data_IF_293888905548
#
_entry.id   IF_293888905548
#
_cell.length_a   1.000
_cell.length_b   1.000
_cell.length_c   1.000
_cell.angle_alpha   90.00
_cell.angle_beta   90.00
_cell.angle_gamma   90.00
#
_symmetry.space_group_name_H-M   'P 1'
#
loop_
_entity.id
_entity.type
_entity.pdbx_description
1 polymer ?
#
# COMPACT_ATOMS: atom_id res chain seq x y z
N UNK A 1 1.31 26.77 -9.21
CA UNK A 1 2.61 27.65 -9.80
C UNK A 1 2.76 27.32 -11.18
N UNK A 2 3.21 27.91 -12.38
CA UNK A 2 3.86 27.83 -13.63
C UNK A 2 4.98 27.89 -13.36
N UNK A 3 5.64 27.57 -14.52
CA UNK A 3 7.46 27.58 -14.31
C UNK A 3 7.50 29.00 -14.70
N UNK A 4 6.72 29.97 -15.32
CA UNK A 4 7.18 31.00 -15.08
C UNK A 4 7.20 31.99 -13.84
N UNK A 5 6.42 31.50 -12.78
CA UNK A 5 6.61 32.63 -11.95
C UNK A 5 7.69 31.42 -10.23
N UNK A 6 8.41 30.64 -11.27
CA UNK A 6 9.38 30.07 -10.27
C UNK A 6 10.38 30.91 -9.41
N UNK A 7 10.76 31.73 -10.01
CA UNK A 7 11.55 32.84 -10.06
C UNK A 7 11.13 33.73 -9.02
N UNK A 8 10.06 34.43 -9.48
CA UNK A 8 9.58 35.46 -8.47
C UNK A 8 9.15 34.88 -7.33
N UNK A 9 8.30 33.40 -7.28
CA UNK A 9 8.22 32.71 -5.93
C UNK A 9 9.32 32.82 -5.41
N UNK A 10 10.10 32.40 -5.47
CA UNK A 10 11.83 31.92 -4.99
C UNK A 10 12.07 33.12 -4.15
N UNK A 11 11.60 34.49 -4.89
CA UNK A 11 12.76 35.86 -4.72
C UNK A 11 11.57 36.01 -3.51
N UNK A 12 10.11 36.13 -3.35
CA UNK A 12 8.82 36.15 -2.23
C UNK A 12 9.47 35.34 -1.20
N UNK A 13 9.82 33.57 -1.60
CA UNK A 13 9.79 33.38 -0.10
C UNK A 13 11.44 33.91 0.32
N UNK A 14 12.14 34.26 0.24
CA UNK A 14 13.74 34.74 0.55
C UNK A 14 13.19 35.95 1.33
N UNK A 15 12.02 37.01 0.54
CA UNK A 15 12.16 38.29 0.99
C UNK A 15 11.29 37.92 2.40
N UNK A 16 10.35 36.84 2.32
CA UNK A 16 9.65 36.65 3.66
C UNK A 16 10.29 36.00 4.97
N UNK A 17 10.74 35.20 4.50
CA UNK A 17 12.15 34.47 5.45
C UNK A 17 12.89 35.43 6.10
N UNK A 18 13.67 37.15 5.60
CA UNK A 18 13.82 37.87 5.59
C UNK A 18 13.52 38.89 6.57
N UNK A 19 12.05 39.03 6.67
CA UNK A 19 11.48 40.07 7.35
C UNK A 19 10.75 39.00 8.60
N UNK A 20 10.85 37.41 8.20
CA UNK A 20 10.27 36.62 9.97
C UNK A 20 11.91 36.65 10.72
N UNK A 21 13.02 36.50 10.26
CA UNK A 21 14.34 36.46 10.53
C UNK A 21 14.16 37.11 12.14
N UNK A 22 13.85 38.25 12.45
CA UNK A 22 14.07 38.93 13.65
C UNK A 22 12.93 38.20 14.67
N UNK A 23 11.95 37.67 14.59
CA UNK A 23 10.85 37.05 15.10
C UNK A 23 11.53 36.49 15.97
N UNK A 24 12.26 35.17 15.52
CA UNK A 24 12.75 34.32 15.72
C UNK A 24 13.95 34.41 17.27
N UNK A 25 13.81 34.17 17.97
CA UNK A 25 14.52 34.15 19.47
C UNK A 25 15.69 33.63 19.23
N UNK A 26 15.59 32.21 19.02
CA UNK A 26 16.88 31.69 18.39
C UNK A 26 16.94 31.30 17.02
N UNK A 27 18.15 30.82 16.56
CA UNK A 27 18.63 30.22 15.52
C UNK A 27 18.22 28.57 15.24
N UNK A 28 17.75 28.42 13.87
CA UNK A 28 17.68 27.41 13.78
C UNK A 28 18.82 26.58 13.41
N UNK A 29 19.15 25.86 14.32
CA UNK A 29 20.20 24.78 13.79
C UNK A 29 20.24 23.60 12.87
N UNK A 30 20.55 23.30 11.69
CA UNK A 30 20.30 22.28 11.24
C UNK A 30 21.44 21.28 11.25
N UNK A 31 20.87 19.64 11.14
CA UNK A 31 22.54 18.74 11.44
C UNK A 31 23.22 19.15 10.25
N UNK A 32 24.48 18.65 10.44
CA UNK A 32 25.30 18.79 8.96
C UNK A 32 24.67 17.47 8.10
N UNK A 33 24.38 17.50 6.88
CA UNK A 33 24.13 16.46 6.33
C UNK A 33 25.01 16.40 4.77
N UNK A 34 25.42 15.31 4.33
CA UNK A 34 25.90 15.15 3.20
C UNK A 34 25.58 15.45 1.90
N UNK A 35 26.50 16.10 1.39
CA UNK A 35 26.01 16.87 -0.59
C UNK A 35 25.90 15.46 -1.02
N UNK A 36 25.07 14.73 -1.19
CA UNK A 36 24.78 13.54 -2.11
C UNK A 36 24.68 13.84 -4.15
N UNK A 37 24.60 15.35 -4.51
CA UNK A 37 24.92 15.63 -5.44
C UNK A 37 23.66 15.37 -6.70
N UNK A 38 23.53 14.97 -7.41
CA UNK A 38 22.61 14.30 -8.50
C UNK A 38 22.55 13.04 -7.99
N UNK A 39 21.43 12.54 -8.11
CA UNK A 39 20.84 10.95 -7.76
C UNK A 39 19.47 10.51 -8.41
N UNK A 40 19.56 9.25 -8.86
CA UNK A 40 17.70 8.98 -9.43
C UNK A 40 17.99 7.56 -8.64
N UNK A 41 16.50 7.61 -8.50
CA UNK A 41 16.38 6.43 -7.61
C UNK A 41 14.50 5.98 -8.31
N UNK A 42 14.45 4.49 -8.60
CA UNK A 42 13.49 3.98 -9.29
C UNK A 42 12.90 2.97 -8.02
N UNK A 43 12.06 2.59 -7.29
CA UNK A 43 11.66 1.26 -7.11
C UNK A 43 11.28 0.02 -7.80
N UNK A 44 11.83 -1.24 -7.56
CA UNK A 44 11.88 -2.34 -8.13
C UNK A 44 10.73 -2.88 -8.41
N UNK A 45 10.30 -2.33 -9.79
CA UNK A 45 9.13 -3.44 -11.08
C UNK A 45 9.12 -3.76 -11.98
N UNK A 46 8.91 -4.88 -11.62
CA UNK A 46 8.96 -5.95 -13.11
C UNK A 46 8.28 -5.82 -14.17
N UNK A 47 6.71 -5.67 -13.55
CA UNK A 47 5.59 -5.09 -14.61
C UNK A 47 5.00 -4.08 -14.18
N UNK A 48 5.03 -2.87 -14.57
CA UNK A 48 4.20 -1.53 -14.50
C UNK A 48 2.73 -1.62 -14.74
N UNK A 49 2.15 -1.65 -13.60
CA UNK A 49 0.33 -1.95 -13.40
C UNK A 49 0.02 -0.99 -14.18
N UNK A 50 0.75 -0.03 -14.11
CA UNK A 50 0.05 1.06 -15.45
C UNK A 50 -0.26 0.98 -17.35
N UNK A 51 0.67 -0.07 -17.52
CA UNK A 51 1.13 -0.49 -19.09
C UNK A 51 0.24 -1.88 -18.93
N UNK A 52 -0.69 -2.69 -17.40
CA UNK A 52 -1.34 -3.66 -17.90
C UNK A 52 -3.23 -3.56 -18.15
N UNK A 53 -3.10 -3.39 -19.31
CA UNK A 53 -4.78 -3.61 -19.41
C UNK A 53 -5.81 -3.68 -18.03
N UNK A 54 -7.03 -3.13 -18.01
CA UNK A 54 -7.81 -2.95 -16.87
C UNK A 54 -8.69 -5.03 -17.64
N UNK A 55 -8.45 -4.92 -18.62
CA UNK A 55 -9.67 -6.14 -18.66
C UNK A 55 -8.68 -7.22 -18.45
N UNK A 56 -7.23 -7.08 -18.12
CA UNK A 56 -6.33 -8.17 -17.78
C UNK A 56 -6.12 -8.53 -16.48
N UNK A 57 -6.31 -7.34 -15.96
CA UNK A 57 -6.61 -7.18 -14.28
C UNK A 57 -7.89 -7.63 -13.90
N UNK A 58 -9.22 -7.03 -14.53
CA UNK A 58 -10.00 -7.68 -13.86
C UNK A 58 -10.23 -9.60 -14.57
N UNK A 59 -9.88 -9.76 -15.27
CA UNK A 59 -9.86 -11.14 -15.27
C UNK A 59 -8.91 -12.40 -14.61
N UNK A 60 -7.95 -11.34 -14.11
CA UNK A 60 -7.53 -12.11 -13.03
C UNK A 60 -7.76 -12.24 -11.43
N UNK A 61 -8.70 -11.07 -10.99
CA UNK A 61 -9.07 -11.07 -9.79
C UNK A 61 -10.56 -11.75 -9.86
N UNK A 62 -10.82 -11.48 -11.11
CA UNK A 62 -12.23 -12.71 -11.48
C UNK A 62 -12.19 -14.11 -11.17
N UNK A 63 -11.16 -14.70 -11.82
CA UNK A 63 -10.06 -16.01 -11.68
C UNK A 63 -9.91 -16.05 -10.12
N UNK A 64 -9.56 -15.74 -9.54
CA UNK A 64 -9.70 -15.42 -8.29
C UNK A 64 -10.75 -15.76 -7.03
N UNK A 65 -11.76 -14.87 -7.80
CA UNK A 65 -13.08 -14.75 -7.16
C UNK A 65 -13.52 -16.10 -7.41
N UNK A 66 -13.57 -16.44 -8.26
CA UNK A 66 -14.20 -17.78 -9.08
C UNK A 66 -13.44 -18.84 -8.20
N UNK A 67 -12.29 -18.72 -8.09
CA UNK A 67 -11.69 -19.85 -7.27
C UNK A 67 -12.23 -20.34 -5.94
N UNK A 68 -12.67 -18.98 -5.16
CA UNK A 68 -12.85 -18.89 -3.67
C UNK A 68 -14.72 -19.58 -3.90
N UNK A 69 -15.42 -18.70 -4.95
CA UNK A 69 -16.75 -19.19 -5.12
C UNK A 69 -16.88 -20.62 -4.97
N UNK A 70 -16.13 -21.47 -5.37
CA UNK A 70 -16.11 -22.63 -5.63
C UNK A 70 -16.06 -23.82 -4.32
N UNK A 71 -15.41 -22.89 -3.36
CA UNK A 71 -15.74 -23.17 -2.29
C UNK A 71 -17.20 -23.42 -1.03
N UNK A 72 -17.45 -25.12 -1.08
CA UNK A 72 -18.64 -24.39 -0.08
C UNK A 72 -18.63 -23.67 1.31
N UNK A 73 -20.08 -22.96 1.66
CA UNK A 73 -19.83 -21.45 2.66
C UNK A 73 -19.59 -20.40 2.15
N UNK A 74 -18.60 -20.12 0.94
CA UNK A 74 -18.22 -18.82 0.38
C UNK A 74 -19.45 -18.48 -0.47
N UNK A 75 -20.40 -17.50 -0.09
CA UNK A 75 -21.75 -16.90 -0.68
C UNK A 75 -21.20 -15.96 -1.65
N UNK A 76 -20.33 -15.14 -1.49
CA UNK A 76 -19.59 -13.37 -2.37
C UNK A 76 -18.31 -13.50 -2.13
N UNK A 77 -17.65 -12.72 -3.10
CA UNK A 77 -16.36 -12.46 -3.17
C UNK A 77 -15.96 -11.13 -3.58
N UNK A 78 -16.02 -10.46 -3.21
CA UNK A 78 -15.12 -8.51 -3.26
C UNK A 78 -13.64 -8.67 -4.15
N UNK A 79 -13.05 -8.03 -4.82
CA UNK A 79 -12.11 -8.16 -5.16
C UNK A 79 -12.03 -6.42 -5.61
N UNK A 80 -10.10 -5.82 -4.66
CA UNK A 80 -10.05 -4.76 -5.23
C UNK A 80 -8.55 -5.02 -5.60
N UNK A 81 -7.95 -3.83 -6.32
CA UNK A 81 -7.15 -3.47 -6.45
C UNK A 81 -6.50 -1.71 -6.82
N UNK A 82 -5.53 -1.41 -6.14
CA UNK A 82 -5.16 0.08 -6.37
C UNK A 82 -3.53 -0.15 -6.82
N UNK A 83 -3.11 0.81 -7.49
CA UNK A 83 -1.70 0.89 -7.64
C UNK A 83 -1.34 2.69 -7.60
N UNK A 84 -0.52 2.87 -7.08
CA UNK A 84 0.25 4.18 -6.77
C UNK A 84 1.74 4.20 -7.96
N UNK A 85 2.03 5.19 -8.48
CA UNK A 85 3.22 5.56 -9.00
C UNK A 85 3.37 7.18 -7.98
N UNK A 86 4.62 7.15 -7.48
CA UNK A 86 5.11 8.66 -7.34
C UNK A 86 6.29 9.24 -7.68
N UNK A 87 6.38 10.30 -8.25
CA UNK A 87 7.56 10.78 -8.76
C UNK A 87 7.79 11.84 -8.11
N UNK A 88 8.88 11.97 -6.98
CA UNK A 88 9.36 12.82 -6.56
C UNK A 88 10.83 13.65 -7.04
N UNK A 89 11.01 14.68 -6.99
CA UNK A 89 11.83 15.59 -7.12
C UNK A 89 12.43 16.57 -5.93
N UNK A 90 13.74 16.35 -5.48
CA UNK A 90 14.03 17.45 -4.62
C UNK A 90 15.27 17.98 -4.82
N UNK A 91 15.21 19.46 -4.99
CA UNK A 91 16.92 19.83 -4.63
C UNK A 91 16.85 21.23 -3.71
N UNK A 92 18.18 21.52 -3.14
CA UNK A 92 18.29 21.94 -2.31
C UNK A 92 19.90 22.84 -2.79
N UNK A 93 19.98 23.94 -1.79
CA UNK A 93 21.18 25.17 -2.53
C UNK A 93 22.12 24.52 -1.90
N UNK A 94 22.65 23.37 -0.78
CA UNK A 94 23.29 22.75 -1.09
C UNK A 94 24.43 21.95 -2.11
N UNK A 95 23.01 21.83 -3.15
CA UNK A 95 23.58 21.37 -4.25
C UNK A 95 22.78 19.80 -4.37
N UNK A 96 21.83 19.67 -4.12
CA UNK A 96 21.89 18.02 -3.68
C UNK A 96 20.19 18.10 -5.05
N UNK A 97 20.06 17.15 -6.27
CA UNK A 97 19.11 17.06 -6.48
C UNK A 97 18.93 15.58 -6.91
N UNK A 98 17.69 15.18 -6.27
CA UNK A 98 16.85 14.08 -5.90
C UNK A 98 15.88 13.74 -6.83
N UNK A 99 16.12 12.72 -7.48
CA UNK A 99 14.81 12.06 -8.64
C UNK A 99 14.12 10.79 -8.32
N UNK A 100 13.17 10.78 -7.82
CA UNK A 100 12.56 9.53 -6.86
C UNK A 100 11.21 9.25 -7.82
N UNK A 101 11.34 7.82 -8.13
CA UNK A 101 9.86 7.08 -8.65
C UNK A 101 9.69 6.30 -7.95
N UNK A 102 8.25 5.45 -7.47
CA UNK A 102 8.05 4.68 -6.64
C UNK A 102 6.78 4.18 -7.12
N UNK A 103 6.85 2.87 -6.73
CA UNK A 103 5.70 1.71 -7.83
C UNK A 103 5.14 1.20 -6.79
N UNK A 104 3.83 1.35 -6.06
CA UNK A 104 3.66 0.67 -5.18
C UNK A 104 2.19 -0.27 -5.51
N UNK A 105 1.96 -1.18 -4.95
CA UNK A 105 0.50 -2.13 -5.86
C UNK A 105 -0.13 -2.67 -4.33
N UNK A 106 -1.01 -2.73 -4.03
CA UNK A 106 -2.14 -2.81 -2.94
C UNK A 106 -3.65 -3.52 -3.79
N UNK A 107 -3.78 -5.04 -3.49
CA UNK A 107 -5.15 -5.19 -3.14
C UNK A 107 -5.61 -6.34 -2.56
N UNK A 108 -6.43 -7.28 -2.58
CA UNK A 108 -6.95 -8.35 -2.04
C UNK A 108 -8.52 -8.85 -2.71
N UNK A 109 -9.07 -9.99 -1.69
CA UNK A 109 -10.00 -10.40 -1.97
C UNK A 109 -10.74 -10.84 -0.91
N UNK A 110 -11.97 -9.89 -0.36
CA UNK A 110 -13.05 -10.40 0.49
C UNK A 110 -13.96 -10.98 0.57
N UNK A 111 -13.83 -12.80 0.89
CA UNK A 111 -14.84 -13.72 1.40
C UNK A 111 -15.64 -13.65 2.37
N UNK A 112 -17.09 -13.55 1.93
CA UNK A 112 -18.58 -13.52 2.77
C UNK A 112 -18.61 -14.88 3.11
N UNK A 113 -18.91 -15.40 4.33
CA UNK A 113 -20.34 -16.94 4.23
C UNK A 113 -21.22 -15.97 4.89
N UNK A 114 -22.26 -16.89 4.65
CA UNK A 114 -23.74 -16.84 5.44
C UNK A 114 -24.15 -17.95 6.18
N UNK A 115 -24.38 -18.17 6.98
CA UNK A 115 -25.05 -18.93 7.80
C UNK A 115 -26.95 -18.79 7.13
N UNK A 116 -27.55 -19.96 6.29
CA UNK A 116 -28.78 -20.00 6.09
C UNK A 116 -29.60 -20.26 7.23
N UNK A 117 -29.30 -20.97 8.64
CA UNK A 117 -30.25 -21.16 9.18
C UNK A 117 -30.22 -19.86 10.27
N UNK A 118 -29.06 -19.27 10.79
CA UNK A 118 -29.23 -17.98 11.54
C UNK A 118 -29.56 -16.57 10.66
N UNK A 119 -28.73 -16.92 9.78
CA UNK A 119 -29.14 -15.34 8.67
C UNK A 119 -27.71 -14.78 9.28
N UNK A 120 -26.49 -15.74 10.20
CA UNK A 120 -25.70 -14.61 10.30
C UNK A 120 -24.90 -14.65 9.00
N UNK A 121 -23.52 -13.47 8.91
CA UNK A 121 -22.46 -13.53 8.02
C UNK A 121 -20.76 -13.35 8.69
N UNK A 122 -20.19 -13.23 8.07
CA UNK A 122 -18.52 -13.43 8.30
C UNK A 122 -18.00 -13.10 7.34
N UNK A 123 -17.40 -12.22 7.42
CA UNK A 123 -16.22 -12.24 6.21
C UNK A 123 -14.56 -12.12 6.49
N UNK A 124 -14.33 -12.78 5.55
CA UNK A 124 -12.65 -12.51 5.72
C UNK A 124 -11.84 -12.33 4.76
N UNK A 125 -10.78 -11.06 4.48
CA UNK A 125 -9.81 -11.11 3.77
C UNK A 125 -8.88 -11.36 3.56
N UNK A 126 -8.19 -11.45 2.43
CA UNK A 126 -6.35 -11.75 2.01
C UNK A 126 -5.88 -11.15 2.62
N UNK A 127 -4.56 -11.58 3.65
CA UNK A 127 -3.95 -10.77 4.64
C UNK A 127 -2.11 -9.62 3.78
N UNK A 128 -2.38 -10.29 2.18
CA UNK A 128 -1.64 -9.74 1.57
C UNK A 128 -1.01 -7.89 1.94
N UNK A 129 0.28 -7.72 2.38
CA UNK A 129 0.23 -6.20 2.65
C UNK A 129 0.67 -5.39 1.55
N UNK A 130 0.25 -4.22 1.36
CA UNK A 130 1.21 -3.16 0.22
C UNK A 130 2.31 -3.58 0.01
N UNK A 131 2.85 -3.77 -0.97
CA UNK A 131 3.94 -3.65 -1.69
C UNK A 131 5.12 -2.86 -2.82
N UNK A 132 6.18 -2.34 -2.54
CA UNK A 132 6.87 -1.54 -3.18
C UNK A 132 7.13 -2.24 -4.67
N UNK A 133 6.36 -3.21 -5.44
CA UNK A 133 6.20 -3.92 -5.99
C UNK A 133 5.14 -3.43 -7.27
N UNK A 134 5.19 -4.13 -8.47
CA UNK A 134 4.66 -3.74 -9.41
C UNK A 134 3.69 -5.04 -9.78
N UNK A 135 3.39 -4.80 -11.20
CA UNK A 135 1.96 -6.19 -11.38
C UNK A 135 2.62 -7.30 -11.08
N UNK A 136 3.64 -7.80 -11.15
CA UNK A 136 4.06 -9.46 -10.89
C UNK A 136 3.67 -9.85 -9.39
N UNK A 137 3.17 -8.43 -8.30
CA UNK A 137 2.77 -9.04 -6.94
C UNK A 137 2.21 -10.02 -7.23
N UNK A 138 0.60 -9.76 -8.36
CA UNK A 138 0.08 -10.24 -8.23
C UNK A 138 -0.13 -11.96 -9.16
N UNK A 139 1.19 -11.85 -9.90
CA UNK A 139 1.48 -12.86 -10.82
C UNK A 139 2.01 -13.77 -10.68
N UNK A 140 3.05 -13.45 -9.40
CA UNK A 140 3.96 -14.63 -9.05
C UNK A 140 3.75 -14.69 -7.34
N UNK A 141 4.28 -15.97 -6.71
CA UNK A 141 4.34 -16.40 -5.81
C UNK A 141 5.55 -16.16 -5.14
N UNK A 142 6.49 -14.79 -6.43
CA UNK A 142 8.23 -14.55 -5.15
C UNK A 142 8.37 -13.71 -3.71
N UNK A 143 7.07 -12.66 -4.35
CA UNK A 143 6.88 -11.52 -2.73
C UNK A 143 5.56 -11.94 -1.74
N UNK A 144 4.71 -12.77 -1.90
CA UNK A 144 3.50 -12.81 -1.55
C UNK A 144 3.00 -14.24 -2.24
N UNK A 145 2.87 -15.95 -1.62
CA UNK A 145 2.34 -16.94 -1.78
C UNK A 145 0.88 -16.72 -1.58
N UNK A 146 0.07 -15.87 -2.85
CA UNK A 146 -1.41 -16.06 -2.98
C UNK A 146 -2.29 -16.94 -2.96
N UNK A 147 -1.33 -18.31 -3.66
CA UNK A 147 -1.71 -19.50 -3.91
C UNK A 147 -2.43 -20.23 -2.63
N UNK A 148 -1.12 -20.10 -1.51
CA UNK A 148 -1.59 -20.64 -0.09
C UNK A 148 -2.56 -19.73 0.60
N UNK A 149 -2.12 -18.00 0.14
CA UNK A 149 -3.52 -17.66 1.07
C UNK A 149 -4.86 -17.71 0.40
N UNK A 150 -5.16 -18.09 -0.86
CA UNK A 150 -6.20 -18.39 -1.42
C UNK A 150 -6.82 -19.47 -1.24
N UNK A 151 -6.27 -20.14 -0.65
CA UNK A 151 -6.37 -22.33 -0.52
C UNK A 151 -6.82 -21.88 1.15
N UNK A 152 -6.15 -21.57 2.17
CA UNK A 152 -6.19 -20.91 3.32
C UNK A 152 -7.56 -20.22 3.69
N UNK A 153 -7.65 -19.20 2.55
CA UNK A 153 -9.25 -18.27 3.05
C UNK A 153 -10.11 -19.01 3.20
N UNK A 154 -10.66 -19.73 2.12
CA UNK A 154 -12.31 -20.53 2.84
C UNK A 154 -12.20 -21.13 4.36
N UNK A 155 -11.43 -21.69 4.59
CA UNK A 155 -11.23 -23.05 6.09
C UNK A 155 -11.13 -21.85 7.14
N UNK A 156 -10.54 -20.67 6.88
CA UNK A 156 -10.55 -19.65 7.94
C UNK A 156 -11.96 -18.91 8.00
N UNK A 157 -12.52 -18.58 7.07
CA UNK A 157 -13.92 -17.56 6.86
C UNK A 157 -14.67 -18.71 7.83
N UNK A 158 -14.71 -20.26 7.15
CA UNK A 158 -15.81 -21.08 8.01
C UNK A 158 -15.46 -21.06 9.52
N UNK A 159 -14.07 -21.19 10.21
CA UNK A 159 -13.69 -21.40 11.41
C UNK A 159 -14.21 -19.75 12.25
N UNK A 160 -14.38 -18.77 11.85
CA UNK A 160 -14.50 -17.55 12.07
C UNK A 160 -15.66 -17.61 12.10
N UNK A 161 -17.11 -18.26 11.18
CA UNK A 161 -18.00 -18.07 11.28
C UNK A 161 -19.11 -18.90 12.61
N UNK A 162 -18.19 -19.85 12.74
CA UNK A 162 -18.20 -21.18 14.00
C UNK A 162 -17.71 -20.78 15.18
N UNK A 163 -17.05 -19.66 14.94
CA UNK A 163 -16.50 -19.18 16.44
C UNK A 163 -17.72 -18.07 17.54
N UNK A 164 -17.31 -18.34 18.53
CA UNK A 164 -18.23 -17.94 19.71
C UNK A 164 -17.79 -16.30 19.58
N UNK A 165 -18.91 -15.70 20.45
CA UNK A 165 -18.44 -14.30 20.45
C UNK A 165 -17.44 -14.20 21.69
N UNK A 166 -16.49 -12.91 21.73
CA UNK A 166 -15.83 -12.66 22.82
C UNK A 166 -16.26 -12.14 23.91
N UNK A 167 -16.48 -13.20 24.99
CA UNK A 167 -17.36 -12.32 26.54
C UNK A 167 -16.79 -11.03 26.87
N UNK A 168 -17.39 -10.31 27.63
CA UNK A 168 -16.57 -8.64 27.91
C UNK A 168 -15.30 -9.14 28.96
N UNK A 169 -14.46 -8.58 29.16
CA UNK A 169 -13.60 -9.16 30.03
C UNK A 169 -12.01 -8.25 29.97
N UNK A 170 -11.16 -8.04 30.77
CA UNK A 170 -9.88 -8.27 30.15
C UNK A 170 -8.51 -9.03 29.79
N UNK A 171 -8.21 -8.71 28.58
CA UNK A 171 -7.64 -9.82 28.15
C UNK A 171 -6.36 -9.12 27.51
N UNK A 172 -5.39 -10.11 27.40
CA UNK A 172 -4.04 -10.17 27.12
C UNK A 172 -3.88 -10.21 25.72
N UNK A 173 -3.77 -8.77 25.14
CA UNK A 173 -3.57 -8.90 23.18
C UNK A 173 -2.20 -8.85 22.98
N UNK A 174 -1.96 -10.13 22.20
CA UNK A 174 -0.05 -10.63 22.03
C UNK A 174 -1.29 -10.42 19.81
N UNK A 175 -0.46 -9.19 19.39
CA UNK A 175 -0.86 -8.76 18.25
C UNK A 175 -0.06 -9.41 17.06
N UNK A 176 -0.02 -10.78 15.95
CA UNK A 176 0.90 -10.82 15.11
C UNK A 176 0.63 -9.51 13.88
N UNK A 177 2.27 -8.84 14.75
CA UNK A 177 3.59 -8.24 13.11
C UNK A 177 2.99 -9.06 12.11
N UNK A 178 2.38 -8.14 11.07
CA UNK A 178 2.78 -8.53 9.38
C UNK A 178 4.30 -8.84 9.35
N UNK A 179 4.83 -9.72 8.36
CA UNK A 179 5.55 -10.00 7.95
C UNK A 179 6.39 -8.89 7.57
N UNK A 180 7.63 -8.38 8.38
CA UNK A 180 8.21 -7.11 7.88
C UNK A 180 9.30 -7.56 6.28
N UNK A 181 9.38 -8.53 6.14
CA UNK A 181 10.55 -8.73 4.58
C UNK A 181 9.09 -8.59 3.62
N UNK A 182 7.96 -8.64 4.07
CA UNK A 182 7.21 -8.89 2.36
C UNK A 182 6.97 -7.31 2.01
N UNK A 183 7.34 -6.44 2.65
CA UNK A 183 7.10 -4.78 2.71
C UNK A 183 8.28 -4.51 2.25
N UNK A 184 9.22 -4.64 1.56
CA UNK A 184 10.37 -4.30 1.53
C UNK A 184 10.44 -4.66 -0.38
#
# INVERSE_FOLDING_TARGET
GTHENAAHLAEQAVEVARVSRPVNAEPVVLAPEPVHGEQVWASPCGINPFDVPDTEKIAHFRAWSERLLRHQGVAHVDADFQAVQECKYFADLAGNRLTQQRIRSEGGLTAVAVDEETGAFETMRTIAPPAGRGWEFFTSNEVFDWDAELDALPGLLRDKLAAPSVEAGEYDLVPQAADPDAAV
#
